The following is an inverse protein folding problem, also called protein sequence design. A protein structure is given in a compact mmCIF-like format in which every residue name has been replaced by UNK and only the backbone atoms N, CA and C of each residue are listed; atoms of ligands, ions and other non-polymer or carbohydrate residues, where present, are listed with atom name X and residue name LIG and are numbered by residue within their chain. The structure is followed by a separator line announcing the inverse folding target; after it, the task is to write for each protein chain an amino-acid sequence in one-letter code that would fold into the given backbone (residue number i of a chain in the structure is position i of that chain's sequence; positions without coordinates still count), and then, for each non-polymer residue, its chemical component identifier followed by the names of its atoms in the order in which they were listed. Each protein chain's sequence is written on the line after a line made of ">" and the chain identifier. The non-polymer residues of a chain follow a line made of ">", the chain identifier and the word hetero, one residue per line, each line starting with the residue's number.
data_IF_500675288678
#
_entry.id   IF_500675288678
#
_cell.length_a   1.000
_cell.length_b   1.000
_cell.length_c   1.000
_cell.angle_alpha   90.00
_cell.angle_beta   90.00
_cell.angle_gamma   90.00
#
_symmetry.space_group_name_H-M   'P 1'
#
loop_
_entity.id
_entity.type
_entity.pdbx_description
1 polymer ?
#
# COMPACT_ATOMS: atom_id res chain seq x y z
N UNK A 1 5.68 15.20 -13.40
CA UNK A 1 4.59 14.48 -13.41
C UNK A 1 4.20 13.98 -12.24
N UNK A 2 2.66 14.21 -11.73
CA UNK A 2 2.52 13.62 -10.74
C UNK A 2 2.65 11.81 -10.31
N UNK A 3 3.44 11.36 -9.87
CA UNK A 3 2.94 10.24 -9.37
C UNK A 3 2.00 9.01 -8.57
N UNK A 4 0.62 9.58 -9.20
CA UNK A 4 -0.75 9.14 -9.10
C UNK A 4 -1.14 8.13 -9.71
N UNK A 5 -2.00 7.44 -9.14
CA UNK A 5 -2.69 6.11 -10.04
C UNK A 5 -4.62 6.28 -9.39
N UNK A 6 -5.23 5.53 -10.03
CA UNK A 6 -6.83 5.83 -9.52
C UNK A 6 -7.12 4.28 -10.22
N UNK A 7 -7.35 3.21 -9.33
CA UNK A 7 -8.04 2.02 -9.65
C UNK A 7 -9.35 1.86 -9.42
N UNK A 8 -10.28 1.57 -10.52
CA UNK A 8 -11.77 0.37 -10.39
C UNK A 8 -11.32 -0.76 -10.99
N UNK A 9 -11.70 -2.00 -9.54
CA UNK A 9 -11.64 -3.05 -9.81
C UNK A 9 -12.97 -3.75 -9.72
N UNK A 10 -13.69 -4.97 -10.34
CA UNK A 10 -15.03 -5.79 -10.21
C UNK A 10 -14.50 -6.71 -10.53
N UNK A 11 -14.76 -7.39 -9.65
CA UNK A 11 -15.46 -8.97 -9.90
C UNK A 11 -16.78 -9.25 -9.50
N UNK A 12 -16.89 -10.77 -9.42
CA UNK A 12 -18.43 -10.74 -8.59
C UNK A 12 -18.04 -11.15 -7.28
N UNK A 13 -17.16 -11.02 -6.77
CA UNK A 13 -16.66 -11.23 -5.25
C UNK A 13 -16.78 -9.74 -5.06
N UNK A 14 -15.82 -9.03 -5.07
CA UNK A 14 -15.47 -7.63 -4.80
C UNK A 14 -15.33 -6.50 -5.93
N UNK A 15 -15.80 -5.43 -5.15
CA UNK A 15 -15.74 -3.84 -6.00
C UNK A 15 -15.11 -3.25 -5.19
N UNK A 16 -14.04 -2.85 -6.17
CA UNK A 16 -12.96 -1.62 -5.20
C UNK A 16 -12.90 -0.20 -5.75
N UNK A 17 -12.69 0.59 -5.23
CA UNK A 17 -12.36 1.84 -6.25
C UNK A 17 -11.05 2.75 -5.07
N UNK A 18 -9.63 2.52 -5.61
CA UNK A 18 -8.51 2.76 -4.99
C UNK A 18 -7.55 4.08 -5.92
N UNK A 19 -7.35 5.14 -5.24
CA UNK A 19 -6.54 6.29 -5.20
C UNK A 19 -5.60 6.34 -4.74
N UNK A 20 -4.38 6.25 -4.91
CA UNK A 20 -2.96 5.94 -4.36
C UNK A 20 -2.23 7.11 -4.89
N UNK A 21 -1.55 8.23 -4.46
CA UNK A 21 -0.26 8.99 -4.41
C UNK A 21 0.86 8.75 -3.63
N UNK A 22 2.07 8.49 -4.89
CA UNK A 22 3.23 8.11 -4.20
C UNK A 22 4.02 9.70 -3.82
N UNK A 23 3.71 10.45 -3.47
CA UNK A 23 4.40 11.82 -3.01
C UNK A 23 3.29 12.39 -2.31
N UNK A 24 3.05 11.67 -0.81
CA UNK A 24 1.93 12.11 -0.41
C UNK A 24 2.42 12.92 1.35
N UNK A 25 1.47 12.64 1.87
CA UNK A 25 1.72 13.03 3.29
C UNK A 25 1.34 11.93 4.31
N UNK A 26 1.32 10.75 4.11
CA UNK A 26 0.99 9.75 4.90
C UNK A 26 -0.69 9.69 5.20
N UNK A 27 -1.62 9.95 4.50
CA UNK A 27 -2.89 10.22 4.82
C UNK A 27 -3.84 9.21 3.98
N UNK A 28 -4.16 7.94 4.89
CA UNK A 28 -5.54 7.21 4.32
C UNK A 28 -6.95 6.83 4.65
N UNK A 29 -7.58 6.56 4.17
CA UNK A 29 -8.86 6.82 3.80
C UNK A 29 -9.50 5.01 3.37
N UNK A 30 -9.32 4.35 4.57
CA UNK A 30 -9.46 2.85 4.44
C UNK A 30 -10.24 2.42 4.65
N UNK A 31 -11.12 1.42 3.96
CA UNK A 31 -12.89 0.91 4.18
C UNK A 31 -12.85 -0.38 3.62
N UNK A 32 -12.28 -1.48 4.11
CA UNK A 32 -12.60 -2.72 2.93
C UNK A 32 -13.55 -3.42 3.57
N UNK A 33 -13.98 -3.27 5.16
CA UNK A 33 -14.82 -4.31 5.40
C UNK A 33 -13.96 -4.85 6.88
N UNK A 34 -13.07 -4.85 7.17
CA UNK A 34 -12.22 -5.66 7.75
C UNK A 34 -11.12 -4.55 8.43
N UNK A 35 -11.99 -4.81 9.67
CA UNK A 35 -10.86 -3.28 10.41
C UNK A 35 -9.61 -3.69 10.79
N UNK A 36 -9.30 -4.73 11.07
CA UNK A 36 -7.92 -5.37 10.67
C UNK A 36 -6.91 -4.55 9.83
N UNK A 37 -7.39 -5.27 8.62
CA UNK A 37 -6.80 -4.78 7.66
C UNK A 37 -7.02 -3.40 6.90
N UNK A 38 -8.07 -2.92 7.22
CA UNK A 38 -7.88 -1.35 6.87
C UNK A 38 -6.77 -0.87 7.87
N UNK A 39 -6.81 -1.28 9.37
CA UNK A 39 -5.53 -0.62 10.26
C UNK A 39 -3.89 -0.73 9.46
N UNK A 40 -3.57 -2.68 8.83
CA UNK A 40 -2.22 -3.23 8.59
C UNK A 40 -2.20 -1.73 6.91
N UNK A 41 -3.09 -1.36 6.17
CA UNK A 41 -3.18 -0.68 5.16
C UNK A 41 -3.04 1.04 5.25
N UNK A 42 -3.59 1.46 6.93
CA UNK A 42 -3.40 2.52 7.00
C UNK A 42 -2.25 2.85 7.43
N UNK A 43 -1.23 2.09 8.47
CA UNK A 43 0.02 1.86 8.67
C UNK A 43 1.05 1.76 7.10
N UNK A 44 0.92 0.97 6.20
CA UNK A 44 1.62 1.42 5.10
C UNK A 44 1.38 2.85 4.10
N UNK A 45 0.22 3.23 4.58
CA UNK A 45 0.33 4.76 3.71
C UNK A 45 1.02 5.50 4.73
N UNK A 46 0.73 5.50 6.36
CA UNK A 46 1.42 6.50 7.35
C UNK A 46 3.36 6.24 7.10
N UNK A 47 3.62 4.73 7.34
CA UNK A 47 5.04 4.67 7.39
C UNK A 47 5.91 4.83 5.48
N UNK A 48 4.87 4.55 4.31
CA UNK A 48 5.38 4.41 3.54
C UNK A 48 5.35 6.46 2.89
N UNK A 49 4.53 7.22 4.03
CA UNK A 49 4.20 8.84 3.43
C UNK A 49 3.72 8.82 2.37
N UNK A 50 3.10 7.85 1.80
CA UNK A 50 1.52 8.18 0.89
C UNK A 50 0.35 8.48 1.06
N UNK A 51 -0.04 9.14 -0.08
CA UNK A 51 -1.52 8.95 0.49
C UNK A 51 -2.56 8.09 -0.46
N UNK A 52 -3.33 7.55 0.53
CA UNK A 52 -4.02 6.29 -0.12
C UNK A 52 -5.69 6.45 0.29
N UNK A 53 -6.33 6.32 -0.74
CA UNK A 53 -8.20 5.90 -0.55
C UNK A 53 -8.21 4.83 -1.11
N UNK A 54 -8.99 4.36 -0.49
CA UNK A 54 -9.37 2.98 -0.65
C UNK A 54 -10.71 2.35 0.15
N UNK A 55 -11.58 1.76 -0.96
CA UNK A 55 -12.99 1.66 -0.71
C UNK A 55 -13.05 0.45 -1.18
N UNK A 56 -13.57 -1.21 -0.67
CA UNK A 56 -14.40 -2.02 -0.95
C UNK A 56 -15.15 -2.41 -0.54
N UNK A 57 -15.99 -3.18 -1.16
CA UNK A 57 -17.59 -3.48 -1.24
C UNK A 57 -17.34 -5.67 -1.46
N UNK A 58 -17.02 -6.07 -0.32
CA UNK A 58 -16.61 -7.76 -1.06
C UNK A 58 -17.61 -8.67 -0.38
N UNK A 59 -17.26 -10.17 -0.82
CA UNK A 59 -18.23 -10.91 -0.27
C UNK A 59 -17.71 -11.68 1.74
N UNK A 60 -17.95 -10.91 2.55
CA UNK A 60 -17.87 -11.22 3.40
C UNK A 60 -18.17 -11.97 4.50
N UNK A 61 -19.20 -12.58 3.82
CA UNK A 61 -20.19 -13.49 4.46
C UNK A 61 -19.66 -15.07 3.63
N UNK A 62 -18.60 -15.08 3.01
CA UNK A 62 -17.93 -16.42 2.62
C UNK A 62 -16.41 -16.46 3.86
N UNK A 63 -16.10 -15.41 3.34
CA UNK A 63 -14.86 -14.86 4.26
C UNK A 63 -14.05 -13.71 3.77
N UNK A 64 -12.79 -13.24 4.52
CA UNK A 64 -12.05 -12.02 4.15
C UNK A 64 -10.98 -12.82 2.91
N UNK A 65 -10.82 -13.56 2.44
CA UNK A 65 -9.86 -13.95 1.64
C UNK A 65 -10.43 -13.01 0.17
N UNK A 66 -10.96 -12.73 -0.72
CA UNK A 66 -11.18 -12.31 -1.70
C UNK A 66 -11.44 -10.89 -1.35
N UNK A 67 -11.79 -10.72 -0.21
CA UNK A 67 -11.45 -9.10 -0.07
C UNK A 67 -10.23 -8.58 -0.30
N UNK A 68 -9.66 -9.11 1.02
CA UNK A 68 -7.67 -9.03 0.87
C UNK A 68 -6.99 -9.16 -0.29
N UNK A 69 -7.20 -10.41 -1.16
CA UNK A 69 -6.59 -10.80 -2.08
C UNK A 69 -6.84 -9.29 -3.15
N UNK A 70 -8.77 -9.05 -3.70
CA UNK A 70 -8.41 -8.21 -4.77
C UNK A 70 -7.96 -7.07 -4.64
N UNK A 71 -8.26 -6.62 -3.03
CA UNK A 71 -7.30 -5.13 -2.40
C UNK A 71 -6.04 -5.46 -2.64
N UNK A 72 -5.55 -6.73 -2.70
CA UNK A 72 -3.80 -6.49 -2.88
C UNK A 72 -3.69 -6.25 -4.32
N UNK A 73 -4.11 -7.21 -5.50
CA UNK A 73 -4.20 -7.02 -6.62
C UNK A 73 -4.40 -5.75 -6.59
N UNK A 74 -5.58 -4.51 -6.66
CA UNK A 74 -5.98 -3.48 -6.72
C UNK A 74 -4.42 -2.30 -6.19
N UNK A 75 -4.00 -2.47 -4.63
CA UNK A 75 -3.02 -2.27 -4.81
C UNK A 75 -1.76 -1.86 -5.74
N UNK A 76 -1.40 -3.33 -5.96
CA UNK A 76 -0.44 -3.82 -7.35
C UNK A 76 -0.11 -2.72 -8.40
N UNK A 77 -1.70 -2.94 -9.08
CA UNK A 77 -1.75 -2.31 -9.94
C UNK A 77 -1.83 -0.97 -10.10
N UNK A 78 -1.98 -0.22 -8.49
CA UNK A 78 -2.28 1.30 -8.79
C UNK A 78 -0.43 1.66 -8.55
N UNK A 79 0.38 0.91 -7.82
CA UNK A 79 1.88 0.93 -7.45
C UNK A 79 1.90 1.40 -9.13
N UNK A 80 2.00 0.02 -9.78
CA UNK A 80 2.63 -0.27 -11.12
C UNK A 80 2.11 1.16 -11.69
N UNK A 81 0.86 1.81 -11.79
CA UNK A 81 0.43 3.03 -12.87
C UNK A 81 1.21 4.05 -12.32
N UNK A 82 1.46 4.38 -10.57
CA UNK A 82 2.03 5.75 -9.99
C UNK A 82 3.39 5.57 -10.26
N UNK A 83 3.78 4.23 -10.65
CA UNK A 83 5.47 4.38 -10.33
C UNK A 83 5.79 4.50 -12.15
N UNK A 84 4.53 4.37 -12.97
CA UNK A 84 5.41 5.13 -14.58
C UNK A 84 6.61 4.13 -14.87
N UNK A 85 7.84 4.69 -15.51
CA UNK A 85 8.54 4.77 -16.32
C UNK A 85 9.66 4.23 -15.26
N UNK A 86 9.79 4.27 -14.03
CA UNK A 86 10.50 4.40 -13.11
C UNK A 86 11.76 4.90 -13.18
N UNK A 87 11.62 6.08 -14.18
CA UNK A 87 13.07 6.77 -14.33
C UNK A 87 13.74 7.94 -13.11
N UNK A 88 14.93 7.54 -12.56
CA UNK A 88 15.32 8.40 -11.71
C UNK A 88 15.13 8.48 -10.32
N UNK A 89 14.17 6.63 -9.85
CA UNK A 89 13.95 6.56 -8.80
C UNK A 89 15.00 5.48 -8.17
N UNK A 90 15.05 5.61 -6.60
CA UNK A 90 16.28 4.91 -5.97
C UNK A 90 16.38 3.57 -6.12
N UNK A 91 14.97 2.99 -6.71
CA UNK A 91 14.71 1.74 -7.56
C UNK A 91 14.82 0.52 -6.21
N UNK A 92 16.18 0.60 -5.28
CA UNK A 92 16.85 -0.58 -4.38
C UNK A 92 16.37 0.04 -2.69
N UNK A 93 15.09 -0.32 -2.45
CA UNK A 93 14.36 0.05 -0.87
C UNK A 93 15.31 -0.82 0.25
N UNK A 94 16.08 -0.83 0.94
CA UNK A 94 16.08 -1.16 2.16
C UNK A 94 15.82 -0.77 3.54
N UNK A 95 15.29 0.87 3.62
CA UNK A 95 15.00 1.25 4.36
C UNK A 95 15.19 2.97 4.70
N UNK A 96 14.59 3.67 5.31
CA UNK A 96 15.48 5.42 5.42
C UNK A 96 16.00 5.68 6.12
N UNK A 97 17.10 5.81 6.48
CA UNK A 97 17.76 6.38 7.48
C UNK A 97 18.74 8.21 7.14
N UNK A 98 17.75 8.92 7.99
CA UNK A 98 18.25 10.16 7.57
C UNK A 98 19.47 10.79 7.56
N UNK A 99 20.28 10.09 8.60
CA UNK A 99 21.80 10.50 8.82
C UNK A 99 22.87 9.49 8.00
N UNK A 100 22.03 8.48 7.41
CA UNK A 100 22.71 7.32 6.15
C UNK A 100 21.73 7.22 5.34
N UNK A 101 21.51 8.17 4.09
CA UNK A 101 21.36 7.59 3.08
C UNK A 101 21.45 6.55 2.23
N UNK A 102 22.44 6.02 2.19
CA UNK A 102 22.93 4.69 1.41
C UNK A 102 22.46 3.10 2.62
N UNK A 103 22.00 3.40 3.24
CA UNK A 103 21.81 2.29 4.75
C UNK A 103 20.86 2.78 5.30
N UNK A 104 19.75 2.53 5.03
CA UNK A 104 18.26 2.80 6.12
C UNK A 104 18.36 1.33 5.81
N UNK A 105 17.77 0.74 6.99
CA UNK A 105 17.65 -0.89 7.73
C UNK A 105 15.84 -0.94 7.05
N UNK A 106 15.44 -1.57 7.09
CA UNK A 106 13.95 -2.06 6.72
C UNK A 106 13.19 -2.93 7.95
N UNK A 107 13.66 -2.76 9.17
CA UNK A 107 13.51 -3.49 9.88
C UNK A 107 12.75 -2.77 10.94
N UNK A 108 11.93 -3.44 11.21
CA UNK A 108 10.20 -2.62 11.93
C UNK A 108 10.44 -3.51 13.15
N UNK A 109 10.95 -3.26 14.32
CA UNK A 109 10.40 -3.62 15.59
C UNK A 109 9.10 -3.25 16.22
N UNK A 110 8.38 -4.08 16.87
CA UNK A 110 7.27 -4.37 17.17
C UNK A 110 7.05 -5.06 18.54
N UNK A 111 7.31 -4.13 19.81
CA UNK A 111 7.75 -5.40 21.27
C UNK A 111 8.84 -6.25 20.87
N UNK A 112 8.72 -7.37 21.21
CA UNK A 112 9.36 -9.24 20.51
C UNK A 112 9.72 -8.87 19.27
N UNK A 113 9.13 -8.69 18.30
CA UNK A 113 9.02 -8.83 16.70
C UNK A 113 9.78 -7.86 15.96
N UNK A 114 10.56 -8.73 15.28
CA UNK A 114 11.66 -7.97 14.02
C UNK A 114 10.89 -8.28 13.00
N UNK A 115 10.43 -7.64 12.02
CA UNK A 115 10.16 -8.05 10.50
C UNK A 115 11.01 -7.01 9.67
N UNK A 116 11.31 -7.96 8.46
CA UNK A 116 12.45 -6.97 7.56
C UNK A 116 11.48 -6.78 6.16
N UNK A 117 11.68 -5.82 5.31
CA UNK A 117 11.28 -5.88 4.23
C UNK A 117 12.47 -5.40 2.86
N UNK A 118 12.47 -5.93 1.47
CA UNK A 118 13.62 -5.26 0.48
C UNK A 118 12.84 -5.24 -0.74
N UNK A 119 12.77 -4.37 -1.37
CA UNK A 119 12.24 -3.94 -2.31
C UNK A 119 12.79 -3.35 -3.79
N UNK A 120 12.98 -4.14 -4.98
CA UNK A 120 13.63 -3.49 -6.56
C UNK A 120 12.73 -3.08 -7.38
#
# INVERSE_FOLDING_TARGET
>A
MKRQAKITRVTKETRIRLFLDLDGSGRASVHTGIPFFDHMLTLVAKHGVLDLRLRCEGDLEVDAHHTVEDCGIALGQAFLAALGDKRGIRRYGTGFDPRNPLFGESYVPMDECLARCVVD
#
